data_IF_020606035574
#
_entry.id   IF_020606035574
#
_cell.length_a   1.000
_cell.length_b   1.000
_cell.length_c   1.000
_cell.angle_alpha   90.00
_cell.angle_beta   90.00
_cell.angle_gamma   90.00
#
_symmetry.space_group_name_H-M   'P 1'
#
loop_
_entity.id
_entity.type
_entity.pdbx_description
1 polymer ?
#
# COMPACT_ATOMS: atom_id res chain seq x y z
N UNK A 1 -29.08 -32.69 52.02
CA UNK A 1 -27.86 -32.60 51.29
C UNK A 1 -27.94 -31.66 50.44
N UNK A 2 -27.63 -30.58 50.45
CA UNK A 2 -27.69 -29.33 49.20
C UNK A 2 -26.25 -30.11 48.04
N UNK A 3 -26.50 -29.80 46.88
CA UNK A 3 -25.82 -29.68 45.88
C UNK A 3 -26.81 -29.64 44.82
N UNK A 4 -26.30 -28.40 43.63
CA UNK A 4 -25.52 -27.21 43.40
C UNK A 4 -25.66 -27.06 42.21
N UNK A 5 -26.18 -26.03 41.43
CA UNK A 5 -26.48 -25.59 40.02
C UNK A 5 -24.83 -25.07 39.90
N UNK A 6 -23.97 -25.40 38.56
CA UNK A 6 -23.21 -24.95 38.49
C UNK A 6 -23.91 -23.50 36.90
N UNK A 7 -23.56 -22.42 37.63
CA UNK A 7 -24.05 -21.81 36.83
C UNK A 7 -22.59 -20.89 36.39
N UNK A 8 -22.60 -21.25 34.16
CA UNK A 8 -21.54 -20.98 33.47
C UNK A 8 -21.14 -19.38 33.46
N UNK A 9 -20.12 -18.93 33.86
CA UNK A 9 -19.78 -17.95 33.38
C UNK A 9 -19.27 -16.91 32.07
N UNK A 10 -20.42 -16.72 30.62
CA UNK A 10 -19.97 -16.13 30.27
C UNK A 10 -19.03 -15.03 30.06
N UNK A 11 -17.69 -15.04 30.15
CA UNK A 11 -17.06 -13.86 30.05
C UNK A 11 -16.97 -12.99 28.12
N UNK A 12 -17.52 -11.64 28.50
CA UNK A 12 -17.65 -11.00 27.65
C UNK A 12 -16.62 -10.09 27.81
N UNK A 13 -15.16 -10.20 26.78
CA UNK A 13 -14.29 -9.31 27.20
C UNK A 13 -15.01 -8.38 26.49
N UNK A 14 -15.32 -6.61 26.84
CA UNK A 14 -15.62 -5.80 26.24
C UNK A 14 -14.51 -5.25 25.98
N UNK A 15 -14.07 -5.34 24.86
CA UNK A 15 -12.50 -4.36 24.27
C UNK A 15 -12.89 -2.88 24.92
N UNK A 16 -12.09 -2.07 25.37
CA UNK A 16 -12.34 -0.79 24.89
C UNK A 16 -12.12 -0.17 23.98
N UNK A 17 -12.72 0.09 23.54
CA UNK A 17 -12.63 0.87 21.91
C UNK A 17 -12.35 2.48 22.92
N UNK A 18 -11.22 3.30 23.01
CA UNK A 18 -10.98 4.40 23.43
C UNK A 18 -11.14 5.13 21.77
N UNK A 19 -12.36 5.99 21.91
CA UNK A 19 -12.65 6.92 20.74
C UNK A 19 -11.31 7.70 20.59
N UNK A 20 -10.51 7.67 19.36
CA UNK A 20 -9.97 9.16 19.12
C UNK A 20 -10.75 9.98 18.81
N UNK A 21 -10.45 10.89 20.01
CA UNK A 21 -10.89 12.29 19.53
C UNK A 21 -10.10 13.04 18.07
N UNK A 22 -10.54 12.68 16.68
CA UNK A 22 -10.28 13.43 15.79
C UNK A 22 -10.34 14.59 16.20
N UNK A 23 -8.83 15.13 15.99
CA UNK A 23 -8.97 16.81 16.06
C UNK A 23 -9.11 17.43 14.69
N UNK A 24 -10.38 18.08 14.40
CA UNK A 24 -10.81 18.62 13.07
C UNK A 24 -10.00 19.86 13.06
N UNK A 25 -9.69 20.29 11.86
CA UNK A 25 -8.94 21.79 11.14
C UNK A 25 -10.09 22.92 11.49
N UNK A 26 -9.90 24.04 11.36
CA UNK A 26 -10.95 25.29 10.55
C UNK A 26 -11.44 25.04 9.28
N UNK A 27 -11.15 24.08 8.77
CA UNK A 27 -11.50 23.19 7.43
C UNK A 27 -12.49 22.07 7.29
N UNK A 28 -12.58 21.43 8.57
CA UNK A 28 -13.12 20.19 8.63
C UNK A 28 -12.37 18.85 8.36
N UNK A 29 -11.08 18.98 8.18
CA UNK A 29 -10.07 18.25 7.93
C UNK A 29 -9.90 17.59 9.31
N UNK A 30 -9.57 16.30 9.65
CA UNK A 30 -8.99 15.70 10.91
C UNK A 30 -7.36 16.07 10.90
N UNK A 31 -6.81 16.82 11.34
CA UNK A 31 -5.51 16.63 11.75
C UNK A 31 -4.41 15.38 11.68
N UNK A 32 -3.81 15.38 10.71
CA UNK A 32 -3.46 14.08 10.05
C UNK A 32 -2.18 14.54 10.75
N UNK A 33 -1.86 13.98 12.14
CA UNK A 33 -0.54 13.90 12.76
C UNK A 33 0.52 12.44 11.80
N UNK A 34 1.44 13.15 11.52
CA UNK A 34 2.02 11.60 11.24
C UNK A 34 2.79 10.81 12.18
N UNK A 35 2.21 9.36 11.96
CA UNK A 35 2.61 8.40 13.03
C UNK A 35 1.43 7.81 13.85
N UNK A 36 0.10 8.75 13.54
CA UNK A 36 -0.82 8.69 14.30
C UNK A 36 -2.06 7.94 13.36
N UNK A 37 -2.59 6.64 13.37
CA UNK A 37 -3.17 6.02 12.36
C UNK A 37 -4.91 7.10 12.45
N UNK A 38 -5.68 6.66 11.52
CA UNK A 38 -6.91 7.41 11.40
C UNK A 38 -7.97 6.34 11.00
N UNK A 39 -8.77 5.79 11.71
CA UNK A 39 -9.79 4.87 10.95
C UNK A 39 -10.69 5.51 9.89
N UNK A 40 -11.13 5.32 8.71
CA UNK A 40 -12.00 5.54 7.68
C UNK A 40 -12.63 4.52 7.17
N UNK A 41 -13.89 4.52 6.48
CA UNK A 41 -14.64 4.04 5.54
C UNK A 41 -14.34 4.01 3.91
N UNK A 42 -14.15 3.10 3.38
CA UNK A 42 -13.57 3.49 1.89
C UNK A 42 -15.53 3.54 1.30
N UNK A 43 -15.92 4.89 0.50
CA UNK A 43 -16.82 4.88 0.14
C UNK A 43 -17.07 4.93 -1.25
N UNK A 44 -15.60 5.03 -2.33
CA UNK A 44 -15.65 5.11 -3.31
C UNK A 44 -14.35 4.89 -3.95
N UNK A 45 -13.93 3.54 -4.84
CA UNK A 45 -12.67 3.48 -5.57
C UNK A 45 -12.21 4.68 -6.91
N UNK A 46 -11.36 5.86 -6.75
CA UNK A 46 -11.69 6.74 -8.16
C UNK A 46 -10.39 6.17 -9.19
N UNK A 47 -9.70 5.43 -8.89
CA UNK A 47 -8.79 4.71 -9.74
C UNK A 47 -7.74 3.47 -8.95
N UNK A 48 -6.82 3.24 -9.25
CA UNK A 48 -5.69 2.02 -9.04
C UNK A 48 -5.49 2.73 -7.65
N UNK A 49 -4.72 4.00 -7.50
CA UNK A 49 -4.20 4.14 -6.54
C UNK A 49 -5.02 5.47 -5.70
N UNK A 50 -5.94 5.85 -6.21
CA UNK A 50 -6.68 6.64 -5.40
C UNK A 50 -8.28 6.25 -4.64
N UNK A 51 -8.41 6.09 -3.52
CA UNK A 51 -10.09 6.37 -2.61
C UNK A 51 -10.43 7.51 -2.29
N UNK A 52 -11.78 7.10 -2.43
CA UNK A 52 -12.51 8.01 -1.53
C UNK A 52 -13.34 7.82 -0.14
N UNK A 53 -12.94 8.16 1.35
CA UNK A 53 -13.30 7.75 2.58
C UNK A 53 -13.83 8.32 2.98
N UNK A 54 -14.77 7.88 4.10
CA UNK A 54 -15.77 8.27 4.93
C UNK A 54 -14.60 8.60 6.90
N UNK A 55 -14.41 9.41 7.23
CA UNK A 55 -14.37 9.23 8.74
C UNK A 55 -15.07 9.65 9.68
N UNK A 56 -15.13 9.03 10.60
CA UNK A 56 -15.78 9.35 11.87
C UNK A 56 -15.66 10.69 12.15
N UNK A 57 -17.19 11.51 11.90
CA UNK A 57 -17.47 12.85 12.91
C UNK A 57 -16.45 14.24 11.20
N UNK A 58 -15.75 13.45 10.47
CA UNK A 58 -14.86 14.38 9.05
C UNK A 58 -16.04 14.18 7.73
N UNK A 59 -15.06 15.49 7.04
CA UNK A 59 -16.06 15.48 5.46
C UNK A 59 -15.56 13.85 4.86
N UNK A 60 -16.08 13.72 3.87
CA UNK A 60 -15.11 12.71 2.69
C UNK A 60 -13.96 13.71 2.37
N UNK A 61 -12.87 12.57 2.51
CA UNK A 61 -11.41 12.83 1.89
C UNK A 61 -11.02 11.77 0.47
N UNK A 62 -10.64 12.84 -0.22
CA UNK A 62 -9.80 11.56 -0.92
C UNK A 62 -8.63 11.91 -0.77
N UNK A 63 -7.96 10.05 -0.91
CA UNK A 63 -6.82 9.48 -0.60
C UNK A 63 -6.07 9.03 -1.80
N UNK A 64 -4.80 9.54 -2.06
CA UNK A 64 -3.75 9.21 -3.13
C UNK A 64 -3.02 8.30 -2.42
N UNK A 65 -3.23 6.63 -2.53
CA UNK A 65 -1.95 5.96 -1.52
C UNK A 65 -0.50 6.21 -1.39
N UNK A 66 0.28 6.53 -0.87
CA UNK A 66 1.50 6.95 -1.04
C UNK A 66 2.32 5.86 -1.19
N UNK A 67 3.55 6.52 -2.29
CA UNK A 67 4.51 5.59 -2.28
C UNK A 67 4.36 4.68 -3.59
N UNK A 68 2.76 4.75 -4.50
CA UNK A 68 2.79 4.11 -5.38
C UNK A 68 2.47 5.03 -6.70
N UNK A 69 2.06 4.63 -7.85
CA UNK A 69 1.42 4.81 -9.07
C UNK A 69 1.19 3.45 -9.70
N UNK A 70 -0.52 3.73 -10.43
CA UNK A 70 -1.01 2.67 -10.99
C UNK A 70 -1.03 3.83 -12.69
N UNK A 71 -1.11 2.68 -13.61
CA UNK A 71 -1.15 3.29 -14.78
C UNK A 71 -2.83 3.87 -15.01
N UNK A 72 -2.54 4.87 -15.78
CA UNK A 72 -3.98 5.92 -16.15
C UNK A 72 -5.08 5.08 -17.05
N UNK A 73 -6.21 4.91 -16.46
CA UNK A 73 -7.58 4.43 -16.97
C UNK A 73 -7.27 5.28 -18.75
N UNK A 74 -7.04 6.21 -18.92
CA UNK A 74 -7.33 6.78 -19.98
C UNK A 74 -5.86 7.22 -20.79
N UNK A 75 -5.55 6.60 -21.85
CA UNK A 75 -4.83 5.91 -22.78
C UNK A 75 -3.52 7.47 -23.23
N UNK A 76 -4.07 8.90 -22.77
CA UNK A 76 -3.47 9.92 -23.13
C UNK A 76 -2.55 10.62 -21.53
N UNK A 77 -3.46 9.64 -20.91
CA UNK A 77 -2.45 9.72 -19.45
C UNK A 77 -1.36 8.86 -19.12
N UNK A 78 -0.71 7.95 -20.19
CA UNK A 78 0.20 6.46 -20.35
C UNK A 78 1.47 6.86 -20.74
N UNK A 79 2.49 7.43 -20.63
CA UNK A 79 3.68 7.78 -21.50
C UNK A 79 4.66 6.52 -21.34
N UNK A 80 5.09 6.44 -22.40
CA UNK A 80 5.45 4.93 -22.98
C UNK A 80 7.11 4.64 -21.72
N UNK A 81 7.04 5.22 -20.98
CA UNK A 81 8.54 5.27 -20.22
C UNK A 81 8.26 5.24 -18.92
N UNK A 82 7.51 5.21 -18.33
CA UNK A 82 6.89 5.23 -17.00
C UNK A 82 7.07 3.99 -16.28
N UNK A 83 6.60 3.05 -17.03
CA UNK A 83 7.17 2.08 -16.61
C UNK A 83 8.07 0.45 -17.28
N UNK A 84 9.27 0.51 -16.67
CA UNK A 84 10.18 -0.04 -17.55
C UNK A 84 9.83 -1.56 -17.90
N UNK A 85 10.44 -1.57 -19.41
CA UNK A 85 9.97 -2.70 -20.28
C UNK A 85 8.72 -2.19 -20.89
N UNK A 86 7.93 -1.37 -20.66
CA UNK A 86 6.43 -1.50 -21.45
C UNK A 86 6.25 -0.01 -21.87
N UNK A 87 6.04 0.11 -23.05
CA UNK A 87 6.00 1.10 -24.17
C UNK A 87 4.64 1.29 -24.77
N UNK A 88 3.95 0.75 -24.50
CA UNK A 88 2.37 0.74 -24.96
C UNK A 88 1.58 1.07 -24.12
N UNK A 89 1.08 2.89 -24.68
CA UNK A 89 0.36 3.15 -23.73
C UNK A 89 -1.07 2.20 -23.50
N UNK A 90 -2.02 1.69 -25.12
CA UNK A 90 -2.78 1.38 -24.73
C UNK A 90 -2.30 -0.32 -24.15
N UNK A 91 -1.84 -1.01 -24.02
CA UNK A 91 -1.45 -1.86 -22.84
C UNK A 91 -1.53 -1.21 -21.23
N UNK A 92 -0.46 -0.23 -21.36
CA UNK A 92 -0.74 0.54 -19.37
C UNK A 92 -2.80 0.99 -19.11
N UNK A 93 -3.20 0.94 -19.81
CA UNK A 93 -4.98 1.55 -19.75
C UNK A 93 -5.60 0.72 -19.59
N UNK A 94 -5.15 -0.81 -20.21
CA UNK A 94 -5.53 -1.85 -19.72
C UNK A 94 -5.32 -2.06 -18.16
N UNK A 95 -4.14 -1.97 -17.75
CA UNK A 95 -3.86 -2.05 -16.46
C UNK A 95 -3.92 -0.86 -15.51
N UNK A 96 -4.37 0.07 -16.16
CA UNK A 96 -5.39 1.43 -15.33
C UNK A 96 -6.74 0.46 -14.53
N UNK A 97 -7.20 0.13 -15.60
CA UNK A 97 -8.56 -0.60 -15.39
C UNK A 97 -8.43 -2.11 -14.77
N UNK A 98 -7.37 -2.74 -14.63
CA UNK A 98 -6.76 -3.36 -13.93
C UNK A 98 -6.80 -3.39 -12.57
N UNK A 99 -5.87 -2.49 -12.25
CA UNK A 99 -5.55 -1.79 -11.13
C UNK A 99 -6.78 -1.52 -10.36
N UNK A 100 -7.70 -0.33 -10.90
CA UNK A 100 -8.78 0.30 -10.14
C UNK A 100 -9.62 -0.72 -10.14
N UNK A 101 -9.94 -1.83 -10.47
CA UNK A 101 -10.81 -3.22 -10.03
C UNK A 101 -10.42 -3.85 -8.86
N UNK A 102 -8.84 -4.11 -9.13
CA UNK A 102 -8.18 -4.65 -8.34
C UNK A 102 -7.94 -3.72 -6.63
N UNK A 103 -8.23 -2.58 -6.39
CA UNK A 103 -8.04 -1.80 -5.79
C UNK A 103 -9.73 -1.84 -5.17
N UNK A 104 -10.36 -2.05 -5.98
CA UNK A 104 -12.19 -1.60 -5.70
C UNK A 104 -12.17 -3.44 -4.99
N UNK A 105 -11.65 -4.36 -5.39
CA UNK A 105 -12.18 -5.46 -5.03
C UNK A 105 -11.71 -5.78 -3.33
N UNK A 106 -10.56 -5.37 -3.22
CA UNK A 106 -9.53 -5.06 -2.19
C UNK A 106 -10.42 -4.30 -0.58
N UNK A 107 -11.00 -3.39 -1.36
CA UNK A 107 -10.70 -2.22 0.00
C UNK A 107 -12.77 -1.39 -0.58
N UNK A 108 -13.54 -1.41 -1.24
CA UNK A 108 -14.93 -1.37 -1.31
C UNK A 108 -15.45 -1.11 0.15
N UNK A 109 -15.61 -0.13 0.17
CA UNK A 109 -17.16 -0.68 1.43
C UNK A 109 -16.77 -0.96 2.73
N UNK A 110 -15.61 -1.33 3.04
CA UNK A 110 -14.65 -1.69 4.19
C UNK A 110 -13.80 -0.70 5.20
N UNK A 111 -13.49 -0.68 5.93
CA UNK A 111 -13.10 -0.18 6.76
C UNK A 111 -11.26 -0.31 6.82
N UNK A 112 -10.87 1.07 6.73
CA UNK A 112 -9.27 0.86 6.12
C UNK A 112 -8.43 2.22 7.49
N UNK A 113 -7.17 1.75 7.56
CA UNK A 113 -6.33 2.79 8.61
C UNK A 113 -5.83 3.71 7.35
N UNK A 114 -5.59 4.69 8.03
CA UNK A 114 -4.84 5.79 7.22
C UNK A 114 -3.57 6.27 7.73
N UNK A 115 -2.17 6.04 7.56
CA UNK A 115 -1.54 6.20 8.33
C UNK A 115 -0.69 7.15 7.32
N UNK A 116 0.10 8.86 7.70
CA UNK A 116 0.31 9.77 7.08
C UNK A 116 2.03 9.25 7.44
N UNK A 117 3.00 10.05 6.41
CA UNK A 117 4.24 9.70 6.74
C UNK A 117 5.01 10.83 7.69
N UNK A 118 5.51 11.06 7.87
CA UNK A 118 6.57 12.49 8.31
C UNK A 118 7.87 12.45 7.25
N UNK A 119 8.03 11.95 6.57
CA UNK A 119 8.67 12.63 5.23
C UNK A 119 7.96 13.42 4.44
N UNK A 120 6.44 13.05 3.74
CA UNK A 120 5.94 13.95 2.86
C UNK A 120 5.43 14.60 3.59
N UNK A 121 4.36 15.84 2.49
CA UNK A 121 3.47 16.61 2.95
C UNK A 121 1.88 16.03 3.13
N UNK A 122 1.48 16.54 4.08
CA UNK A 122 -0.37 15.94 4.57
C UNK A 122 -0.74 15.67 2.72
N UNK A 123 -0.79 16.87 2.07
CA UNK A 123 -1.35 16.56 0.82
C UNK A 123 -0.63 17.12 -0.66
N UNK A 124 -1.29 16.43 -1.73
CA UNK A 124 -0.60 16.67 -2.89
C UNK A 124 -0.62 17.76 -3.39
N UNK A 125 -0.76 18.51 -4.72
CA UNK A 125 -0.78 19.64 -5.45
C UNK A 125 -2.26 20.03 -5.47
N UNK A 126 -3.37 18.74 -5.47
CA UNK A 126 -4.35 18.44 -6.10
C UNK A 126 -5.68 18.21 -4.51
N UNK A 127 -5.12 18.63 -3.46
CA UNK A 127 -5.30 18.53 -2.21
C UNK A 127 -6.16 16.93 -1.63
N UNK A 128 -5.60 16.20 -2.30
CA UNK A 128 -5.48 14.58 -2.04
C UNK A 128 -4.62 14.58 -0.94
N UNK A 129 -5.25 13.53 0.25
CA UNK A 129 -4.29 13.70 1.52
C UNK A 129 -3.21 12.13 0.71
N UNK A 130 -2.13 12.22 1.73
CA UNK A 130 -1.26 11.26 1.18
C UNK A 130 -1.23 10.34 2.07
N UNK A 131 -1.17 8.95 2.31
CA UNK A 131 -1.19 8.60 3.38
C UNK A 131 -1.45 6.72 2.84
N UNK A 132 -0.45 6.24 3.44
CA UNK A 132 -0.53 4.90 3.94
C UNK A 132 -2.01 3.76 3.91
N UNK A 133 -2.38 2.84 3.07
CA UNK A 133 -3.59 2.37 3.50
C UNK A 133 -3.96 1.12 4.11
N UNK A 134 -3.61 1.16 5.28
CA UNK A 134 -4.38 -0.22 5.99
C UNK A 134 -5.38 -1.28 6.11
N UNK A 135 -5.43 -2.51 5.08
CA UNK A 135 -6.89 -3.22 5.22
C UNK A 135 -6.45 -4.57 5.64
N UNK A 136 -7.34 -4.78 6.52
CA UNK A 136 -7.41 -6.42 6.98
C UNK A 136 -5.88 -6.58 7.69
N UNK A 137 -4.99 -5.76 8.45
CA UNK A 137 -3.72 -6.25 8.87
C UNK A 137 -2.38 -6.27 7.29
N UNK A 138 -3.11 -5.55 6.12
CA UNK A 138 -2.22 -5.32 5.26
C UNK A 138 -1.90 -4.02 4.81
N UNK A 139 -0.79 -4.02 4.01
CA UNK A 139 -0.74 -2.40 3.67
C UNK A 139 -0.74 -2.35 1.78
N UNK A 140 -2.04 -1.83 1.45
CA UNK A 140 -2.82 -1.59 -0.11
C UNK A 140 -1.65 -1.53 -1.06
N UNK A 141 -0.81 -0.83 -0.55
CA UNK A 141 0.22 -0.04 -1.68
C UNK A 141 1.53 -1.18 -2.19
N UNK A 142 1.37 -1.93 -0.90
CA UNK A 142 2.27 -3.33 -1.22
C UNK A 142 1.89 -4.45 -1.81
N UNK A 143 0.40 -4.80 -1.46
CA UNK A 143 -0.30 -5.84 -2.60
C UNK A 143 -0.67 -5.39 -4.00
N UNK A 144 -0.64 -4.20 -4.19
CA UNK A 144 -1.03 -3.41 -5.62
C UNK A 144 0.72 -3.90 -6.79
N UNK A 145 1.69 -3.36 -5.17
CA UNK A 145 3.42 -3.77 -5.97
C UNK A 145 3.36 -5.42 -6.31
N UNK A 146 3.16 -5.63 -4.89
CA UNK A 146 3.09 -7.58 -5.39
C UNK A 146 2.27 -8.24 -6.42
N UNK A 147 1.04 -7.81 -6.69
CA UNK A 147 0.78 -8.02 -7.89
C UNK A 147 1.03 -7.69 -9.39
N UNK A 148 1.76 -6.76 -9.38
CA UNK A 148 2.43 -5.62 -10.20
C UNK A 148 1.24 -5.25 -10.97
N UNK A 149 0.44 -4.68 -9.95
CA UNK A 149 -0.47 -3.40 -11.00
C UNK A 149 -0.22 -2.08 -10.80
N UNK A 150 0.83 -1.70 -9.64
CA UNK A 150 1.43 -0.56 -9.88
C UNK A 150 2.83 -0.22 -9.58
N UNK A 151 3.67 0.65 -10.30
CA UNK A 151 5.37 0.90 -9.60
C UNK A 151 4.95 1.92 -8.60
N UNK A 152 6.59 1.54 -8.16
CA UNK A 152 7.04 2.81 -6.78
C UNK A 152 6.95 4.19 -7.33
N UNK A 153 6.66 4.89 -6.78
CA UNK A 153 6.62 6.43 -6.83
C UNK A 153 7.50 6.85 -6.75
N UNK A 154 8.95 7.13 -7.00
CA UNK A 154 10.08 6.64 -6.87
C UNK A 154 10.90 8.68 -6.47
N UNK A 155 10.04 9.15 -7.56
CA UNK A 155 10.59 11.15 -7.53
C UNK A 155 9.49 11.46 -6.17
N UNK A 156 8.80 10.88 -5.12
CA UNK A 156 8.55 11.28 -3.95
C UNK A 156 9.35 10.72 -2.78
N UNK A 157 9.35 11.24 -1.48
CA UNK A 157 9.93 10.75 -0.42
C UNK A 157 8.95 9.93 0.81
N UNK A 158 9.26 8.88 1.51
CA UNK A 158 8.40 8.41 1.99
C UNK A 158 9.44 6.90 2.34
N UNK A 159 8.75 6.75 3.62
CA UNK A 159 9.71 5.85 4.64
C UNK A 159 9.60 4.38 4.00
N UNK A 160 8.60 4.33 3.49
CA UNK A 160 8.59 2.68 3.04
C UNK A 160 9.33 2.23 1.91
N UNK A 161 9.83 2.83 1.31
CA UNK A 161 10.34 3.31 -0.23
C UNK A 161 11.49 1.77 -0.21
N UNK A 162 12.37 1.99 0.14
CA UNK A 162 12.89 0.08 0.42
C UNK A 162 12.13 -0.55 0.11
N UNK A 163 11.26 -1.19 1.22
CA UNK A 163 10.27 -1.91 1.12
C UNK A 163 9.61 -1.91 -0.30
N UNK A 164 9.21 -0.96 -0.66
CA UNK A 164 8.12 -0.81 -1.82
C UNK A 164 8.89 -1.18 -2.93
N UNK A 165 10.45 -0.95 -3.34
CA UNK A 165 11.06 -1.03 -4.41
C UNK A 165 11.66 -2.58 -4.34
N UNK A 166 11.60 -3.59 -3.35
CA UNK A 166 12.25 -4.97 -2.77
C UNK A 166 10.70 -5.45 -4.16
N UNK A 167 9.31 -4.96 -3.51
CA UNK A 167 8.04 -5.76 -3.67
C UNK A 167 7.93 -5.87 -5.36
N UNK A 168 8.45 -4.02 -6.22
CA UNK A 168 7.94 -4.19 -7.11
C UNK A 168 8.58 -5.10 -8.09
N UNK A 169 10.68 -4.96 -7.82
CA UNK A 169 11.50 -6.01 -7.91
C UNK A 169 11.04 -7.37 -8.08
N UNK A 170 10.60 -7.51 -7.25
CA UNK A 170 9.90 -9.14 -7.10
C UNK A 170 8.79 -9.52 -8.02
N UNK A 171 7.88 -8.73 -8.28
CA UNK A 171 7.01 -8.38 -9.25
C UNK A 171 7.63 -8.23 -10.72
N UNK A 172 8.67 -7.58 -11.09
CA UNK A 172 9.24 -7.44 -12.16
C UNK A 172 9.83 -8.73 -12.23
N UNK A 173 10.81 -9.44 -11.69
CA UNK A 173 11.42 -10.95 -11.92
C UNK A 173 10.11 -11.79 -12.05
N UNK A 174 9.45 -12.15 -11.18
CA UNK A 174 8.19 -12.92 -11.12
C UNK A 174 6.99 -12.80 -12.50
N UNK A 175 7.41 -11.41 -13.11
CA UNK A 175 6.38 -11.28 -14.47
C UNK A 175 5.22 -11.15 -14.23
N UNK A 176 4.79 -10.61 -12.68
CA UNK A 176 3.37 -10.44 -12.23
C UNK A 176 2.69 -9.20 -12.60
N UNK A 177 1.36 -9.48 -12.77
CA UNK A 177 0.31 -7.80 -13.18
C UNK A 177 1.08 -7.94 -15.02
N UNK A 178 1.06 -6.29 -15.17
CA UNK A 178 1.82 -5.55 -16.22
C UNK A 178 3.12 -5.92 -16.60
N UNK A 179 4.19 -6.10 -15.36
CA UNK A 179 5.35 -7.07 -15.85
C UNK A 179 5.61 -8.02 -16.49
N UNK A 180 4.43 -9.31 -16.51
CA UNK A 180 4.16 -10.02 -17.73
C UNK A 180 4.74 -9.04 -19.29
N UNK A 181 4.43 -8.20 -19.64
CA UNK A 181 4.45 -7.65 -21.07
C UNK A 181 6.38 -7.22 -21.07
N UNK A 182 6.63 -7.11 -20.13
CA UNK A 182 8.81 -6.80 -20.22
C UNK A 182 9.24 -7.92 -19.81
N UNK A 183 8.81 -9.19 -20.06
CA UNK A 183 9.37 -10.27 -19.93
C UNK A 183 9.97 -10.83 -21.43
N UNK A 184 11.27 -10.99 -21.85
CA UNK A 184 11.46 -11.46 -23.00
C UNK A 184 11.87 -12.59 -22.63
N UNK A 185 11.90 -13.37 -24.08
CA UNK A 185 12.69 -14.76 -23.84
C UNK A 185 13.89 -15.19 -23.16
N UNK A 186 14.60 -13.86 -23.24
CA UNK A 186 15.93 -13.70 -22.56
C UNK A 186 16.27 -13.73 -21.23
N UNK A 187 15.37 -12.69 -20.60
CA UNK A 187 15.05 -12.53 -19.20
C UNK A 187 14.18 -14.11 -18.51
N UNK A 188 14.02 -15.15 -19.13
CA UNK A 188 13.87 -16.46 -18.73
C UNK A 188 15.09 -17.30 -18.84
N UNK A 189 16.14 -17.00 -19.07
CA UNK A 189 17.36 -17.71 -18.87
C UNK A 189 17.71 -17.13 -17.33
N UNK A 190 17.09 -18.07 -16.63
CA UNK A 190 17.69 -18.32 -14.72
C UNK A 190 19.03 -17.88 -14.64
N UNK A 191 19.64 -16.65 -14.23
CA UNK A 191 20.81 -16.85 -14.31
C UNK A 191 21.54 -18.26 -13.30
N UNK A 192 22.41 -18.38 -13.29
CA UNK A 192 22.70 -19.88 -12.40
C UNK A 192 22.71 -19.32 -10.81
N UNK A 193 23.01 -17.54 -10.61
CA UNK A 193 22.77 -17.12 -9.21
C UNK A 193 21.32 -16.65 -9.51
N UNK A 194 20.63 -16.88 -8.48
CA UNK A 194 19.07 -16.33 -7.89
C UNK A 194 19.19 -15.85 -6.46
N UNK A 195 18.83 -14.91 -6.19
CA UNK A 195 18.61 -14.57 -4.89
C UNK A 195 17.60 -15.68 -3.79
N UNK A 196 18.26 -15.97 -2.95
CA UNK A 196 17.51 -17.04 -1.91
C UNK A 196 16.74 -16.38 -1.11
N UNK A 197 17.05 -15.25 -0.47
CA UNK A 197 16.50 -14.71 0.59
C UNK A 197 17.40 -12.87 0.62
N UNK A 198 16.40 -12.12 1.33
CA UNK A 198 17.19 -10.85 1.41
C UNK A 198 16.77 -10.69 2.82
N UNK A 199 17.58 -10.17 3.79
CA UNK A 199 17.82 -9.62 5.33
C UNK A 199 18.09 -8.09 4.66
N UNK A 200 16.78 -7.69 4.82
CA UNK A 200 16.85 -6.02 4.64
C UNK A 200 16.77 -5.20 5.72
N UNK A 201 16.59 -5.49 7.01
CA UNK A 201 16.23 -4.93 8.62
C UNK A 201 17.47 -5.89 9.60
N UNK A 202 18.47 -5.59 9.76
CA UNK A 202 19.38 -5.19 10.65
C UNK A 202 18.79 -5.42 12.31
N UNK A 203 19.21 -6.57 12.66
CA UNK A 203 18.25 -6.49 14.14
C UNK A 203 19.34 -5.45 14.56
N UNK A 204 18.95 -4.61 15.53
CA UNK A 204 19.19 -3.08 16.75
C UNK A 204 19.12 -1.85 15.30
N UNK A 205 20.35 -1.24 15.90
CA UNK A 205 20.64 -0.03 15.42
C UNK A 205 21.38 -0.08 14.26
N UNK A 206 20.98 0.31 12.83
CA UNK A 206 21.81 -0.17 11.35
C UNK A 206 23.20 0.37 11.69
N UNK A 207 23.12 1.17 12.46
CA UNK A 207 24.66 2.27 12.75
C UNK A 207 25.67 1.71 13.38
N UNK A 208 25.27 0.78 14.59
CA UNK A 208 25.76 -0.51 14.91
C UNK A 208 26.13 -1.55 14.38
N UNK A 209 25.39 -2.73 13.34
CA UNK A 209 25.34 -3.17 13.04
C UNK A 209 25.65 -3.28 10.84
N UNK A 210 25.95 -2.41 10.61
CA UNK A 210 26.62 -2.27 8.85
C UNK A 210 26.50 -3.90 8.25
N UNK A 211 26.59 -5.06 8.74
CA UNK A 211 26.70 -6.17 8.19
C UNK A 211 25.41 -6.91 8.09
N UNK A 212 24.36 -6.74 8.78
CA UNK A 212 23.29 -6.92 9.27
C UNK A 212 22.08 -7.04 8.06
N UNK A 213 22.32 -6.14 7.28
CA UNK A 213 21.47 -6.10 5.73
C UNK A 213 22.65 -7.26 4.76
N UNK A 214 21.81 -8.57 4.00
CA UNK A 214 22.51 -8.75 3.45
C UNK A 214 21.58 -9.73 2.23
N UNK A 215 21.99 -10.12 1.13
CA UNK A 215 21.33 -10.75 0.16
C UNK A 215 22.04 -12.59 0.12
N UNK A 216 21.74 -13.33 0.26
CA UNK A 216 21.78 -14.67 0.15
C UNK A 216 21.75 -14.95 -1.39
N UNK A 217 22.47 -15.46 -2.00
CA UNK A 217 22.56 -16.10 -3.18
C UNK A 217 22.32 -16.94 -3.14
N UNK A 218 21.32 -18.60 -4.02
CA UNK A 218 21.73 -19.96 -4.51
C UNK A 218 22.10 -19.74 -5.68
N UNK A 219 23.05 -20.78 -5.74
CA UNK A 219 23.39 -21.54 -7.09
C UNK A 219 23.38 -23.04 -7.80
#
# INVERSE_FOLDING_TARGET
MLLGIALGALLVAAGCTVPVNVTLDPSGHPAYMCGVPVDARVTRVIDGDTIAVKIAGGREETVRVLGIDTPETEEHGNWGNEYEGISSPSYLTSWGHRASNETERLVKGKSVTLMADCMTGERDRYGRLLAYVGIDGSDLGSLLLQGGYARVYTEESFGKKQRYLLLQSEAQLGGAGLWNAAKTPESLQKSPVSIASVQYDAPGDDRENPNGEYIVLAS
#
